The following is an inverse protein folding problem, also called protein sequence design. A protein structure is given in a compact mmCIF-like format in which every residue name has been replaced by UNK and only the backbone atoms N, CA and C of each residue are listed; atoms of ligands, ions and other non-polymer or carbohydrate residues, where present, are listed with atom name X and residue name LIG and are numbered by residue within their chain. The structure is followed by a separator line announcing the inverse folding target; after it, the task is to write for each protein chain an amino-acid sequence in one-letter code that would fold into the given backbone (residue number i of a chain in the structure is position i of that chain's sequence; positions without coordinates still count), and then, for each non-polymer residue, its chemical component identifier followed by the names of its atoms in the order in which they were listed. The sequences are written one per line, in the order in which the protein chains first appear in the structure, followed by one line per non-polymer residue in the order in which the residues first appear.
data_IF_384953101352
#
_entry.id   IF_384953101352
#
_cell.length_a   1.000
_cell.length_b   1.000
_cell.length_c   1.000
_cell.angle_alpha   90.00
_cell.angle_beta   90.00
_cell.angle_gamma   90.00
#
_symmetry.space_group_name_H-M   'P 1'
#
loop_
_entity.id
_entity.type
_entity.pdbx_description
1 polymer ?
#
# COMPACT_ATOMS: atom_id res chain seq x y z
N UNK A 1 -27.82 67.37 22.37
CA UNK A 1 -28.50 67.04 23.73
C UNK A 1 -28.17 65.88 24.20
N UNK A 2 -27.72 65.62 25.10
CA UNK A 2 -26.95 64.80 26.18
C UNK A 2 -26.73 63.37 25.72
N UNK A 3 -25.09 63.36 25.70
CA UNK A 3 -24.23 62.08 25.77
C UNK A 3 -24.39 61.19 27.03
N UNK A 4 -25.13 59.48 27.18
CA UNK A 4 -24.73 59.04 28.27
C UNK A 4 -23.51 57.96 27.88
N UNK A 5 -22.34 57.90 28.47
CA UNK A 5 -21.04 57.11 28.52
C UNK A 5 -21.83 56.19 29.45
N UNK A 6 -22.17 54.77 29.27
CA UNK A 6 -21.90 53.99 30.31
C UNK A 6 -20.84 53.17 30.51
N UNK A 7 -20.33 53.48 31.97
CA UNK A 7 -19.04 52.85 32.28
C UNK A 7 -19.19 51.56 32.54
N UNK A 8 -17.99 50.90 32.24
CA UNK A 8 -17.48 49.13 32.74
C UNK A 8 -17.28 49.27 34.00
N UNK A 9 -17.04 48.18 35.24
CA UNK A 9 -16.78 48.15 36.06
C UNK A 9 -15.32 47.45 36.08
N UNK A 10 -14.38 47.77 36.48
CA UNK A 10 -13.02 47.27 36.68
C UNK A 10 -12.95 46.17 37.83
N UNK A 11 -11.78 45.33 37.29
CA UNK A 11 -11.18 44.37 38.47
C UNK A 11 -11.77 43.33 39.38
N UNK A 12 -11.23 42.13 39.46
CA UNK A 12 -10.99 41.03 39.95
C UNK A 12 -9.82 40.06 39.09
N UNK A 13 -8.97 40.52 39.30
CA UNK A 13 -7.67 39.55 39.58
C UNK A 13 -7.41 38.94 40.35
N UNK A 14 -7.22 37.31 40.53
CA UNK A 14 -7.18 36.35 41.59
C UNK A 14 -5.99 35.93 40.52
N UNK A 15 -4.78 35.48 41.44
CA UNK A 15 -3.49 34.95 41.09
C UNK A 15 -4.02 33.36 41.63
N UNK A 16 -3.90 32.67 40.57
CA UNK A 16 -3.88 31.11 40.63
C UNK A 16 -2.15 30.53 40.43
N UNK A 17 -1.84 30.75 41.95
CA UNK A 17 -0.53 29.87 41.90
C UNK A 17 -0.50 28.66 41.24
N UNK A 18 0.18 28.53 40.38
CA UNK A 18 0.83 27.13 39.46
C UNK A 18 1.78 26.83 40.38
N UNK A 19 1.48 25.58 41.61
CA UNK A 19 2.86 24.67 41.57
C UNK A 19 1.52 23.06 41.53
N UNK A 20 1.85 23.06 39.89
CA UNK A 20 1.76 21.64 39.50
C UNK A 20 3.31 20.39 39.90
N UNK A 21 2.83 20.04 40.70
CA UNK A 21 4.09 18.85 40.61
C UNK A 21 3.80 17.89 39.66
N UNK A 22 4.88 18.08 38.76
CA UNK A 22 4.45 16.54 37.98
C UNK A 22 4.90 15.21 38.71
N UNK A 23 4.24 14.86 39.02
CA UNK A 23 3.44 13.46 39.95
C UNK A 23 3.97 13.01 38.05
N UNK A 24 4.71 11.95 37.85
CA UNK A 24 4.94 10.76 36.74
C UNK A 24 4.27 9.89 37.38
N UNK A 25 2.88 9.50 37.05
CA UNK A 25 2.04 8.51 36.81
C UNK A 25 2.16 7.63 35.51
N UNK A 26 1.64 6.30 36.36
CA UNK A 26 1.70 5.37 34.81
C UNK A 26 0.75 5.26 33.95
N UNK A 27 -0.18 6.22 34.13
CA UNK A 27 -1.43 6.33 33.45
C UNK A 27 -1.19 6.65 32.37
N UNK A 28 -0.52 8.01 32.33
CA UNK A 28 0.09 9.09 30.86
C UNK A 28 0.58 8.32 29.83
N UNK A 29 1.16 7.31 29.67
CA UNK A 29 1.88 6.42 29.04
C UNK A 29 0.86 5.62 28.14
N UNK A 30 -0.57 5.83 28.25
CA UNK A 30 -1.71 5.05 27.50
C UNK A 30 -2.48 5.87 26.92
N UNK A 31 -2.14 7.30 26.63
CA UNK A 31 -2.47 8.27 26.23
C UNK A 31 -2.07 8.71 24.65
N UNK A 32 -2.25 8.74 23.44
CA UNK A 32 -1.64 9.09 22.37
C UNK A 32 -2.27 10.33 22.05
N UNK A 33 -1.09 11.80 21.36
CA UNK A 33 -2.10 13.14 21.13
C UNK A 33 -2.62 13.68 21.71
N UNK A 34 -2.96 13.30 23.66
CA UNK A 34 -3.65 13.74 24.48
C UNK A 34 -5.33 13.37 24.45
N UNK A 35 -5.69 12.29 23.39
CA UNK A 35 -7.15 12.09 23.43
C UNK A 35 -7.20 10.71 22.89
N UNK A 36 -6.28 9.92 22.30
CA UNK A 36 -6.77 8.40 21.95
C UNK A 36 -5.97 7.50 23.19
N UNK A 37 -6.86 6.66 23.92
CA UNK A 37 -6.33 5.82 24.73
C UNK A 37 -6.17 4.69 24.23
N UNK A 38 -5.03 4.17 24.13
CA UNK A 38 -4.13 2.66 23.93
C UNK A 38 -5.27 1.68 24.13
N UNK A 39 -5.20 1.05 23.94
CA UNK A 39 -5.92 -0.82 24.10
C UNK A 39 -5.17 -1.74 23.39
N UNK A 40 -5.72 -2.84 23.32
CA UNK A 40 -5.29 -3.93 22.98
C UNK A 40 -4.44 -3.98 21.73
N UNK A 41 -3.35 -5.09 21.88
CA UNK A 41 -2.03 -5.20 20.83
C UNK A 41 -3.28 -5.47 19.40
N UNK A 42 -3.32 -5.38 18.33
CA UNK A 42 -3.76 -6.25 17.24
C UNK A 42 -2.76 -6.92 16.39
N UNK A 43 -1.96 -6.30 16.33
CA UNK A 43 -0.46 -7.05 15.56
C UNK A 43 1.11 -6.50 15.31
N UNK A 44 1.61 -7.27 14.90
CA UNK A 44 3.25 -6.00 14.82
C UNK A 44 3.49 -6.65 13.71
N UNK A 45 3.96 -5.77 13.02
CA UNK A 45 4.55 -5.77 11.60
C UNK A 45 6.18 -5.84 11.33
N UNK A 46 7.08 -5.46 10.61
CA UNK A 46 8.58 -5.34 10.21
C UNK A 46 8.90 -3.95 10.38
N UNK A 47 7.90 -3.12 10.72
CA UNK A 47 8.05 -1.62 10.42
C UNK A 47 7.11 -1.17 12.47
N UNK A 48 6.83 -2.18 13.18
CA UNK A 48 6.21 -1.52 14.20
C UNK A 48 5.13 -2.35 14.50
N UNK A 49 4.45 -2.23 15.78
CA UNK A 49 3.43 -2.68 16.86
C UNK A 49 2.12 -1.66 16.33
N UNK A 50 0.65 -2.47 16.02
CA UNK A 50 -0.12 -1.93 15.75
C UNK A 50 -1.47 -2.31 17.13
N UNK A 51 -1.56 -1.39 17.28
CA UNK A 51 -3.02 -1.51 18.33
C UNK A 51 -4.13 -0.92 18.59
N UNK A 52 -5.20 -1.55 18.60
CA UNK A 52 -6.36 -0.34 18.72
C UNK A 52 -6.57 0.61 19.99
N UNK A 53 -7.48 1.63 19.51
CA UNK A 53 -7.45 2.73 20.52
C UNK A 53 -8.57 3.48 19.81
N UNK A 54 -9.32 3.91 21.15
CA UNK A 54 -10.52 4.77 21.03
C UNK A 54 -10.27 6.52 21.11
N UNK A 55 -10.45 7.24 20.26
CA UNK A 55 -10.86 8.41 21.18
C UNK A 55 -11.58 9.13 22.28
N UNK A 56 -11.14 9.42 23.19
CA UNK A 56 -11.53 9.55 24.79
C UNK A 56 -12.88 10.06 25.06
N UNK A 57 -13.23 11.53 23.70
CA UNK A 57 -14.42 11.79 24.11
C UNK A 57 -15.66 11.99 23.00
N UNK A 58 -15.02 11.17 21.33
CA UNK A 58 -16.03 10.76 20.58
C UNK A 58 -16.16 9.17 20.76
N UNK A 59 -15.83 8.40 21.41
CA UNK A 59 -15.80 6.63 21.43
C UNK A 59 -15.37 6.12 19.89
N UNK A 60 -14.70 7.12 19.12
CA UNK A 60 -14.65 5.99 17.65
C UNK A 60 -13.62 5.43 17.81
N UNK A 61 -13.42 3.85 17.24
CA UNK A 61 -12.53 3.29 17.61
C UNK A 61 -11.12 3.03 15.77
N UNK A 62 -9.94 3.51 16.58
CA UNK A 62 -8.84 3.67 15.55
C UNK A 62 -7.90 2.38 15.65
N UNK A 63 -6.79 2.63 14.85
CA UNK A 63 -6.04 1.99 14.76
C UNK A 63 -5.02 2.59 14.13
N UNK A 64 -4.19 2.20 16.13
CA UNK A 64 -2.60 2.86 16.38
C UNK A 64 -1.23 2.34 15.93
N UNK A 65 -0.51 2.54 14.91
CA UNK A 65 0.98 1.95 14.68
C UNK A 65 1.78 2.62 15.12
N UNK A 66 2.66 2.33 15.61
CA UNK A 66 3.75 2.56 16.65
C UNK A 66 4.88 2.29 16.14
N UNK A 67 6.27 2.92 16.17
CA UNK A 67 7.22 2.53 15.63
C UNK A 67 8.39 3.09 16.44
N UNK A 68 9.47 2.49 16.98
CA UNK A 68 10.53 3.11 17.72
C UNK A 68 10.95 4.02 17.46
N UNK A 69 11.16 5.40 18.01
CA UNK A 69 12.20 6.68 17.32
C UNK A 69 13.58 5.89 17.04
N UNK A 70 14.35 4.87 17.67
CA UNK A 70 15.42 4.99 17.61
C UNK A 70 16.01 3.04 16.52
N UNK A 71 14.62 3.13 15.46
CA UNK A 71 14.58 2.32 14.63
C UNK A 71 15.56 2.25 13.58
N UNK A 72 16.66 1.14 13.36
CA UNK A 72 17.56 1.70 12.14
C UNK A 72 16.83 2.31 11.21
N UNK A 73 15.67 1.70 10.72
CA UNK A 73 15.04 2.44 9.33
C UNK A 73 13.54 3.01 9.53
N UNK A 74 13.84 4.31 10.13
CA UNK A 74 12.01 4.22 10.42
C UNK A 74 11.42 4.66 9.15
N UNK A 75 10.27 4.41 8.95
CA UNK A 75 9.27 3.98 8.06
C UNK A 75 7.67 4.93 8.49
N UNK A 76 7.63 4.39 9.48
CA UNK A 76 6.46 5.03 9.67
C UNK A 76 5.46 6.62 9.43
N UNK A 77 6.70 7.70 9.61
CA UNK A 77 6.61 9.16 8.98
C UNK A 77 6.33 9.32 7.96
N UNK A 78 7.52 8.61 6.88
CA UNK A 78 7.14 8.41 5.96
C UNK A 78 5.82 8.27 4.76
N UNK A 79 5.29 6.67 5.38
CA UNK A 79 4.04 6.52 5.44
C UNK A 79 2.96 7.07 5.38
N UNK A 80 2.66 7.86 6.85
CA UNK A 80 1.94 8.76 7.37
C UNK A 80 2.08 9.83 6.31
N UNK A 81 2.82 10.11 5.89
CA UNK A 81 2.75 11.70 4.75
C UNK A 81 2.01 10.83 3.24
N UNK A 82 2.81 9.98 2.75
CA UNK A 82 2.12 9.53 1.45
C UNK A 82 0.85 8.55 1.63
N UNK A 83 0.57 8.40 2.94
CA UNK A 83 -1.27 8.21 3.24
C UNK A 83 -1.75 9.37 3.14
N UNK A 84 -1.23 10.66 3.60
CA UNK A 84 -2.41 11.72 3.80
C UNK A 84 -2.13 12.52 2.23
N UNK A 85 -1.17 12.08 1.60
CA UNK A 85 -1.18 12.73 0.05
C UNK A 85 -1.93 11.81 -0.88
N UNK A 86 -2.06 10.61 -0.31
CA UNK A 86 -3.63 9.30 -0.83
C UNK A 86 -4.31 9.40 -0.35
N UNK A 87 -5.24 10.27 0.35
CA UNK A 87 -6.71 10.55 1.23
C UNK A 87 -7.55 10.64 -0.02
N UNK A 88 -8.41 10.29 0.14
CA UNK A 88 -9.97 10.34 -0.74
C UNK A 88 -9.74 9.61 -1.86
N UNK A 89 -8.61 8.31 -2.18
CA UNK A 89 -8.59 7.58 -3.63
C UNK A 89 -9.43 6.40 -2.81
N UNK A 90 -10.10 5.81 -3.14
CA UNK A 90 -10.75 4.70 -3.38
C UNK A 90 -9.56 3.43 -2.53
N UNK A 91 -10.23 2.74 -1.49
CA UNK A 91 -9.20 1.56 -0.47
C UNK A 91 -8.11 2.16 0.32
N UNK A 92 -8.33 3.88 0.47
CA UNK A 92 -7.20 4.38 1.16
C UNK A 92 -7.78 4.45 2.30
N UNK A 93 -7.09 3.99 3.36
CA UNK A 93 -6.82 4.27 5.12
C UNK A 93 -6.54 5.81 5.11
N UNK A 94 -7.77 6.52 5.91
CA UNK A 94 -7.28 7.85 6.48
C UNK A 94 -6.76 8.03 7.73
N UNK A 95 -5.58 8.59 7.41
CA UNK A 95 -4.67 8.97 8.66
C UNK A 95 -5.23 10.44 9.26
N UNK A 96 -5.46 9.97 10.87
CA UNK A 96 -6.62 10.94 11.91
C UNK A 96 -5.47 11.89 12.20
N UNK A 97 -4.09 10.73 12.61
CA UNK A 97 -3.40 11.56 13.72
C UNK A 97 -1.25 11.16 13.40
N UNK A 98 -0.86 12.14 13.13
CA UNK A 98 0.51 11.63 13.47
C UNK A 98 1.67 12.15 13.92
N UNK A 99 2.48 11.68 14.77
CA UNK A 99 3.38 12.27 15.69
C UNK A 99 4.82 11.81 15.45
N UNK A 100 5.68 12.64 16.29
CA UNK A 100 7.41 12.50 15.91
C UNK A 100 7.56 12.53 16.96
N UNK A 101 7.90 11.80 18.59
CA UNK A 101 8.62 11.96 19.61
C UNK A 101 10.03 11.70 19.90
N UNK A 102 10.72 11.66 20.89
CA UNK A 102 11.91 11.29 21.06
C UNK A 102 11.99 9.02 21.24
N UNK A 103 10.94 9.35 21.66
CA UNK A 103 10.56 7.73 22.28
C UNK A 103 10.03 7.00 21.37
N UNK A 104 9.29 7.25 20.43
CA UNK A 104 8.47 7.00 19.59
C UNK A 104 7.79 7.71 18.32
N UNK A 105 7.74 6.62 16.71
CA UNK A 105 6.65 7.62 15.81
C UNK A 105 5.45 6.32 16.23
N UNK A 106 4.14 7.77 15.75
CA UNK A 106 3.05 7.21 15.99
C UNK A 106 2.01 7.46 15.10
N UNK A 107 1.16 6.76 13.96
CA UNK A 107 0.13 6.92 13.22
C UNK A 107 -1.47 6.46 13.38
N UNK A 108 -2.21 7.15 13.90
CA UNK A 108 -3.45 6.80 14.23
C UNK A 108 -4.24 6.96 12.60
N UNK A 109 -5.00 6.03 12.33
CA UNK A 109 -5.74 5.18 11.01
C UNK A 109 -7.03 4.77 11.62
N UNK A 110 -7.82 4.95 10.20
CA UNK A 110 -8.85 3.87 10.39
C UNK A 110 -8.77 2.49 10.77
N UNK A 111 -9.82 2.10 11.58
CA UNK A 111 -9.66 0.70 12.32
C UNK A 111 -10.58 -0.61 10.69
N UNK A 112 -9.79 -0.56 10.23
CA UNK A 112 -9.93 -1.62 9.38
C UNK A 112 -9.98 -3.34 9.81
N UNK A 113 -11.07 -3.97 9.15
CA UNK A 113 -11.17 -5.02 8.99
C UNK A 113 -10.18 -6.18 8.93
N UNK A 114 -10.62 -7.48 8.94
CA UNK A 114 -9.67 -8.80 8.27
C UNK A 114 -8.55 -8.62 7.24
N UNK A 115 -7.85 -9.15 6.89
CA UNK A 115 -6.52 -9.16 5.90
C UNK A 115 -7.52 -10.12 4.85
N UNK A 116 -7.28 -10.01 3.60
CA UNK A 116 -7.60 -11.29 2.36
C UNK A 116 -7.18 -12.26 3.05
N UNK A 117 -6.04 -12.45 3.58
CA UNK A 117 -5.08 -13.74 3.80
C UNK A 117 -5.98 -14.52 5.02
N UNK A 118 -6.37 -13.59 6.00
CA UNK A 118 -7.49 -13.74 7.27
C UNK A 118 -8.71 -14.29 6.56
N UNK A 119 -9.10 -13.92 5.79
CA UNK A 119 -10.36 -14.26 5.23
C UNK A 119 -10.42 -15.76 4.03
N UNK A 120 -9.32 -15.58 3.60
CA UNK A 120 -8.69 -17.00 3.00
C UNK A 120 -8.76 -17.76 3.76
N UNK A 121 -7.77 -17.90 4.94
CA UNK A 121 -8.26 -18.85 6.34
C UNK A 121 -9.06 -19.16 6.79
N UNK A 122 -9.88 -17.78 6.73
CA UNK A 122 -11.33 -18.03 7.73
C UNK A 122 -12.45 -19.22 6.70
N UNK A 123 -12.28 -19.03 5.12
CA UNK A 123 -12.80 -19.67 4.45
C UNK A 123 -11.90 -20.91 3.77
N UNK A 124 -11.06 -21.82 4.82
CA UNK A 124 -10.29 -22.84 4.60
C UNK A 124 -9.64 -22.66 3.34
N UNK A 125 -9.34 -22.15 3.29
CA UNK A 125 -7.92 -21.59 2.66
C UNK A 125 -8.63 -21.93 0.81
N UNK A 126 -9.69 -21.46 0.47
CA UNK A 126 -10.56 -21.45 -0.35
C UNK A 126 -11.17 -20.60 -1.36
N UNK A 127 -11.58 -19.58 -2.13
CA UNK A 127 -12.10 -19.03 -2.39
C UNK A 127 -13.20 -19.51 -3.95
N UNK A 128 -14.03 -18.72 -4.17
CA UNK A 128 -14.81 -18.74 -5.41
C UNK A 128 -14.34 -18.47 -6.57
N UNK A 129 -14.59 -19.20 -7.75
CA UNK A 129 -13.74 -17.91 -8.49
C UNK A 129 -14.55 -16.27 -8.70
N UNK A 130 -15.65 -16.88 -8.04
CA UNK A 130 -16.17 -15.41 -8.67
C UNK A 130 -15.84 -14.40 -7.37
N UNK A 131 -15.22 -14.47 -5.72
CA UNK A 131 -14.91 -14.13 -5.01
C UNK A 131 -13.02 -13.57 -5.50
N UNK A 132 -12.43 -14.34 -5.86
CA UNK A 132 -11.54 -14.32 -6.91
C UNK A 132 -11.23 -12.76 -8.15
N UNK A 133 -12.58 -12.97 -8.54
CA UNK A 133 -12.93 -11.92 -9.79
C UNK A 133 -12.93 -10.70 -8.85
N UNK A 134 -13.81 -10.36 -8.10
CA UNK A 134 -14.23 -9.03 -6.83
C UNK A 134 -12.85 -8.79 -6.51
N UNK A 135 -11.89 -9.47 -6.11
CA UNK A 135 -10.58 -9.51 -5.51
C UNK A 135 -10.06 -8.75 -6.38
N UNK A 136 -9.68 -9.52 -7.93
CA UNK A 136 -9.06 -9.04 -8.57
C UNK A 136 -9.57 -7.52 -8.89
N UNK A 137 -10.56 -7.14 -9.19
CA UNK A 137 -11.19 -5.68 -9.60
C UNK A 137 -10.90 -4.68 -8.94
N UNK A 138 -10.70 -5.02 -7.63
CA UNK A 138 -10.75 -4.49 -6.63
C UNK A 138 -8.77 -3.57 -6.34
N UNK A 139 -8.28 -4.71 -6.23
CA UNK A 139 -6.62 -4.92 -6.29
C UNK A 139 -6.03 -3.85 -7.22
N UNK A 140 -6.31 -4.57 -8.46
CA UNK A 140 -5.82 -3.62 -10.06
C UNK A 140 -5.98 -2.10 -9.88
N UNK A 141 -7.56 -2.03 -9.10
CA UNK A 141 -7.97 -0.49 -8.98
C UNK A 141 -7.40 0.43 -8.04
N UNK A 142 -7.03 -0.26 -6.96
CA UNK A 142 -6.18 0.55 -5.82
C UNK A 142 -4.94 0.38 -6.30
N UNK A 143 -4.24 -0.51 -6.84
CA UNK A 143 -3.06 0.10 -7.33
C UNK A 143 -2.63 1.07 -8.65
N UNK A 144 -4.10 1.22 -9.66
CA UNK A 144 -4.19 2.27 -10.50
C UNK A 144 -3.79 3.42 -10.02
N UNK A 145 -4.23 3.71 -8.88
CA UNK A 145 -5.20 4.68 -8.23
C UNK A 145 -3.16 5.22 -7.41
N UNK A 146 -2.65 4.14 -6.85
CA UNK A 146 -1.62 4.46 -6.52
C UNK A 146 0.00 4.91 -7.42
N UNK A 147 -0.47 4.42 -8.66
CA UNK A 147 0.07 4.65 -9.58
C UNK A 147 -0.16 6.07 -10.38
N UNK A 148 -1.09 6.60 -10.30
CA UNK A 148 -1.75 7.46 -11.23
C UNK A 148 -1.28 9.07 -10.18
N UNK A 149 -0.77 8.84 -8.62
CA UNK A 149 -0.25 9.44 -7.59
C UNK A 149 1.33 9.25 -7.90
N UNK A 150 2.08 8.97 -8.55
CA UNK A 150 3.31 8.68 -9.20
C UNK A 150 3.78 7.48 -8.04
N UNK A 151 3.76 6.59 -7.63
CA UNK A 151 3.88 5.79 -6.35
C UNK A 151 3.98 4.43 -6.91
N UNK A 152 4.91 3.13 -6.66
CA UNK A 152 4.34 2.12 -6.64
C UNK A 152 4.74 1.60 -5.17
N UNK A 153 3.85 0.11 -4.94
CA UNK A 153 3.24 -0.53 -3.67
C UNK A 153 4.89 -1.24 -3.15
N UNK A 154 5.45 -2.01 -4.22
CA UNK A 154 6.70 -2.96 -4.32
C UNK A 154 6.56 -3.91 -2.99
N UNK A 155 5.40 -4.47 -2.17
CA UNK A 155 5.11 -5.34 -1.47
C UNK A 155 3.81 -5.75 -1.50
N UNK A 156 3.12 -5.88 -2.74
CA UNK A 156 1.77 -6.84 -3.02
C UNK A 156 1.74 -8.17 -2.34
N UNK A 157 0.51 -8.33 -1.57
CA UNK A 157 0.38 -9.30 -0.68
C UNK A 157 -1.04 -9.54 -0.25
N UNK A 158 -1.24 -10.31 -0.11
CA UNK A 158 -3.11 -10.57 0.52
C UNK A 158 -3.39 -10.09 2.03
N UNK A 159 -1.74 -10.18 2.69
CA UNK A 159 -1.96 -9.42 4.41
C UNK A 159 -2.05 -8.00 3.67
N UNK A 160 -1.61 -7.45 2.67
CA UNK A 160 -2.10 -5.98 2.74
C UNK A 160 -3.02 -5.61 2.51
N UNK A 161 -3.96 -6.15 2.17
CA UNK A 161 -5.50 -5.56 1.47
C UNK A 161 -6.24 -6.34 2.41
N UNK A 162 -7.01 -5.14 3.62
CA UNK A 162 -8.04 -5.64 4.33
C UNK A 162 -9.35 -5.20 3.84
N UNK A 163 -10.27 -5.83 4.52
CA UNK A 163 -11.89 -5.01 4.31
C UNK A 163 -12.11 -4.15 5.28
N UNK A 164 -12.95 -3.11 4.95
CA UNK A 164 -13.57 -2.15 5.71
C UNK A 164 -14.37 -2.86 6.81
N UNK A 165 -14.72 -2.11 7.52
CA UNK A 165 -15.46 -2.48 9.08
C UNK A 165 -17.08 -2.23 8.84
N UNK A 166 -16.65 -0.89 8.25
CA UNK A 166 -18.05 0.07 8.13
C UNK A 166 -18.69 -1.02 6.51
N UNK A 167 -18.00 -0.80 5.66
CA UNK A 167 -18.11 -1.20 3.94
C UNK A 167 -17.13 -2.24 4.25
N UNK A 168 -17.51 -3.78 4.34
CA UNK A 168 -17.21 -4.74 4.14
C UNK A 168 -16.69 -5.38 2.71
N UNK A 169 -17.41 -4.92 1.93
CA UNK A 169 -17.62 -5.49 0.63
C UNK A 169 -16.55 -4.12 -0.24
N UNK A 170 -15.67 -3.43 0.53
CA UNK A 170 -14.65 -2.47 0.23
C UNK A 170 -13.15 -2.80 0.59
N UNK A 171 -12.33 -3.01 -0.38
CA UNK A 171 -11.17 -3.77 -0.05
C UNK A 171 -9.97 -2.34 0.05
N UNK A 172 -9.18 -2.37 1.08
CA UNK A 172 -8.32 -1.34 1.59
C UNK A 172 -6.83 -1.64 1.22
N UNK A 173 -6.16 -1.00 0.40
CA UNK A 173 -5.07 -1.19 0.44
C UNK A 173 -3.72 -0.39 1.56
N UNK A 174 -2.97 -1.45 2.26
CA UNK A 174 -1.95 -0.72 3.34
C UNK A 174 -0.59 -1.19 3.24
N UNK A 175 0.00 -0.50 4.22
CA UNK A 175 1.54 -0.50 4.50
C UNK A 175 2.18 -0.12 3.51
N UNK A 176 2.37 1.17 3.42
CA UNK A 176 3.31 1.99 2.20
C UNK A 176 4.85 2.28 2.41
N UNK A 177 5.11 1.47 3.74
CA UNK A 177 6.34 1.55 4.08
C UNK A 177 7.59 1.53 3.18
N UNK A 178 6.88 0.62 2.06
CA UNK A 178 8.33 0.18 0.64
C UNK A 178 7.60 0.89 -0.24
N UNK A 179 6.72 1.52 -0.12
CA UNK A 179 6.43 2.49 -1.32
C UNK A 179 7.30 3.30 -1.82
N UNK A 180 7.52 3.77 -3.56
CA UNK A 180 8.39 4.34 -3.87
C UNK A 180 7.82 5.15 -5.06
N UNK A 181 8.33 6.32 -5.33
CA UNK A 181 8.10 7.33 -6.10
C UNK A 181 8.40 6.71 -7.25
N UNK A 182 7.91 6.76 -8.48
CA UNK A 182 8.36 5.96 -9.70
C UNK A 182 8.16 7.22 -11.26
N UNK A 183 7.89 8.49 -10.49
CA UNK A 183 8.17 9.32 -11.62
C UNK A 183 7.82 10.63 -11.36
N UNK A 184 8.45 11.45 -11.86
CA UNK A 184 8.27 13.04 -11.17
C UNK A 184 7.15 13.25 -11.27
N UNK A 185 6.11 13.79 -10.17
CA UNK A 185 5.02 14.50 -10.87
C UNK A 185 5.06 15.75 -11.50
N UNK A 186 5.77 16.28 -11.93
CA UNK A 186 5.63 17.82 -12.40
C UNK A 186 5.98 17.09 -13.98
N UNK A 187 7.30 16.62 -14.34
CA UNK A 187 7.67 16.29 -15.61
C UNK A 187 6.93 15.03 -16.30
N UNK A 188 6.30 14.26 -15.41
CA UNK A 188 5.97 13.02 -15.56
C UNK A 188 7.31 11.72 -15.78
N UNK A 189 8.66 12.32 -16.10
CA UNK A 189 9.54 11.36 -16.17
C UNK A 189 9.65 10.58 -15.59
N UNK A 190 10.16 9.19 -15.86
CA UNK A 190 10.10 8.23 -15.06
C UNK A 190 11.49 8.05 -14.39
N UNK A 191 11.60 7.46 -13.46
CA UNK A 191 12.93 7.10 -12.69
C UNK A 191 13.67 6.20 -13.55
N UNK A 192 15.11 6.51 -13.79
CA UNK A 192 16.07 5.57 -14.37
C UNK A 192 15.68 3.80 -14.26
N UNK A 193 15.81 2.92 -15.27
CA UNK A 193 16.33 1.62 -14.87
C UNK A 193 17.77 1.90 -14.44
N UNK A 194 17.63 0.60 -13.46
CA UNK A 194 19.14 0.43 -12.63
C UNK A 194 18.86 -1.29 -12.27
N UNK A 195 19.84 -1.72 -11.91
CA UNK A 195 19.88 -3.53 -11.55
C UNK A 195 20.54 -3.37 -10.25
N UNK A 196 20.89 -4.40 -10.10
CA UNK A 196 21.94 -5.04 -8.61
C UNK A 196 21.24 -4.42 -7.67
N UNK A 197 19.68 -4.22 -7.64
CA UNK A 197 19.40 -4.20 -6.30
C UNK A 197 18.38 -5.51 -5.56
N UNK A 198 19.06 -5.05 -4.41
CA UNK A 198 18.40 -6.45 -3.19
C UNK A 198 16.98 -6.29 -3.55
N UNK A 199 16.48 -7.54 -3.42
CA UNK A 199 15.01 -8.27 -3.26
C UNK A 199 14.12 -7.05 -2.24
N UNK A 200 13.43 -6.64 -2.79
CA UNK A 200 12.28 -5.63 -1.76
C UNK A 200 10.71 -6.30 -1.82
N UNK A 201 10.65 -6.40 -1.16
CA UNK A 201 8.87 -6.68 -0.72
C UNK A 201 8.80 -8.66 -0.52
N UNK A 202 7.97 -9.06 -0.51
CA UNK A 202 7.42 -10.94 -0.08
C UNK A 202 8.63 -11.53 -1.61
N UNK A 203 9.17 -12.12 -1.14
CA UNK A 203 9.78 -12.91 -1.94
C UNK A 203 8.50 -14.17 -2.91
N UNK A 204 7.61 -14.39 -2.01
CA UNK A 204 6.74 -15.44 -2.49
C UNK A 204 6.02 -14.64 -3.70
N UNK A 205 5.57 -13.51 -3.46
CA UNK A 205 4.37 -12.88 -4.80
C UNK A 205 5.77 -11.62 -5.80
N UNK A 206 6.89 -11.36 -4.85
CA UNK A 206 7.62 -10.24 -5.85
C UNK A 206 7.53 -10.89 -7.47
N UNK A 207 7.45 -9.82 -8.34
CA UNK A 207 7.77 -10.30 -9.62
C UNK A 207 9.39 -10.83 -10.15
N UNK A 208 9.39 -11.76 -11.28
CA UNK A 208 10.60 -12.02 -11.63
C UNK A 208 11.73 -10.72 -11.83
N UNK A 209 11.48 -9.79 -12.30
CA UNK A 209 12.27 -8.72 -12.53
C UNK A 209 13.09 -8.32 -11.02
N UNK A 210 12.20 -7.93 -9.86
CA UNK A 210 12.32 -7.74 -8.53
C UNK A 210 13.34 -8.97 -7.99
N UNK A 211 13.10 -9.86 -8.23
CA UNK A 211 14.04 -11.00 -8.32
C UNK A 211 15.14 -11.03 -8.66
N UNK A 212 15.86 -10.37 -10.15
CA UNK A 212 16.59 -10.69 -10.87
C UNK A 212 17.71 -9.23 -10.61
N UNK A 213 16.77 -8.43 -9.55
CA UNK A 213 17.42 -7.52 -8.97
C UNK A 213 17.03 -5.95 -9.51
N UNK A 214 16.39 -6.15 -10.61
CA UNK A 214 15.96 -4.86 -11.38
C UNK A 214 15.13 -4.17 -10.54
N UNK A 215 15.26 -2.07 -10.82
CA UNK A 215 14.22 -1.63 -10.37
C UNK A 215 13.32 -1.49 -10.37
N UNK A 216 12.23 -1.71 -9.44
CA UNK A 216 10.78 -2.10 -9.74
C UNK A 216 10.09 -0.60 -10.41
N UNK A 217 9.01 -1.29 -10.69
CA UNK A 217 8.25 -0.17 -11.40
C UNK A 217 6.82 -0.66 -11.54
N UNK A 218 5.73 -0.39 -12.26
CA UNK A 218 3.88 -0.02 -12.10
C UNK A 218 4.03 -2.15 -12.92
N UNK A 219 4.55 -2.49 -13.65
CA UNK A 219 4.60 -3.95 -14.24
C UNK A 219 4.88 -4.73 -12.80
N UNK A 220 5.64 -4.50 -11.55
CA UNK A 220 6.19 -5.03 -10.46
C UNK A 220 4.72 -5.36 -9.17
N UNK A 221 4.27 -4.18 -9.43
CA UNK A 221 3.08 -4.48 -8.49
C UNK A 221 1.74 -5.43 -9.83
N UNK A 222 1.64 -5.07 -10.82
CA UNK A 222 0.71 -6.02 -11.64
C UNK A 222 1.50 -7.42 -11.40
N UNK A 223 2.06 -7.65 -11.84
CA UNK A 223 2.64 -9.11 -11.82
C UNK A 223 2.66 -9.74 -10.39
N UNK A 224 2.56 -9.04 -9.27
CA UNK A 224 2.33 -9.26 -7.92
C UNK A 224 1.39 -9.61 -7.45
N UNK A 225 0.11 -9.10 -8.02
CA UNK A 225 -1.25 -9.41 -8.49
C UNK A 225 -1.52 -10.35 -9.13
N UNK A 226 -1.14 -11.15 -9.98
CA UNK A 226 -1.41 -12.15 -10.97
C UNK A 226 -0.80 -13.36 -9.37
N UNK A 227 0.25 -13.33 -8.95
CA UNK A 227 0.44 -14.13 -8.07
C UNK A 227 -0.32 -14.62 -7.08
N UNK A 228 -0.78 -13.53 -6.40
CA UNK A 228 -2.06 -13.74 -5.24
C UNK A 228 -2.92 -14.16 -5.39
N UNK A 229 -3.80 -13.29 -7.16
CA UNK A 229 -5.17 -14.12 -7.77
C UNK A 229 -4.95 -15.55 -7.84
N UNK A 230 -3.54 -16.24 -8.10
CA UNK A 230 -3.57 -17.83 -8.58
C UNK A 230 -3.17 -18.16 -6.76
N UNK A 231 -2.64 -17.90 -6.20
CA UNK A 231 -2.41 -18.19 -5.11
C UNK A 231 -4.13 -18.53 -4.06
N UNK A 232 -4.74 -17.53 -4.16
CA UNK A 232 -5.87 -17.36 -3.55
C UNK A 232 -7.04 -18.00 -4.11
N UNK A 233 -6.80 -18.38 -5.51
CA UNK A 233 -7.81 -19.45 -6.12
C UNK A 233 -7.49 -20.95 -6.30
N UNK A 234 -6.01 -21.32 -6.39
CA UNK A 234 -5.48 -22.40 -6.42
C UNK A 234 -5.31 -22.87 -5.08
N UNK A 235 -4.77 -22.06 -3.50
CA UNK A 235 -4.64 -22.73 -2.76
C UNK A 235 -3.43 -22.18 -2.64
N UNK A 236 -2.50 -22.53 -3.76
CA UNK A 236 -0.68 -22.39 -3.21
C UNK A 236 -0.20 -22.11 -5.07
N UNK A 237 1.22 -21.58 -4.67
CA UNK A 237 1.96 -21.72 -5.87
C UNK A 237 3.17 -22.25 -5.70
N UNK A 238 3.58 -22.89 -6.67
CA UNK A 238 4.51 -23.81 -7.38
C UNK A 238 6.05 -24.00 -6.16
N UNK A 239 6.28 -22.88 -5.86
CA UNK A 239 7.57 -22.03 -5.17
C UNK A 239 7.22 -21.79 -3.69
N UNK A 240 6.00 -22.49 -3.04
CA UNK A 240 6.17 -22.23 -1.62
C UNK A 240 6.23 -23.30 -1.25
N UNK A 241 6.76 -23.64 0.46
CA UNK A 241 7.09 -24.96 1.27
C UNK A 241 8.96 -24.88 0.59
N UNK A 242 9.88 -24.06 -0.07
CA UNK A 242 11.32 -24.42 -0.39
C UNK A 242 11.82 -23.97 0.87
N UNK A 243 12.24 -25.49 1.64
CA UNK A 243 13.49 -24.90 2.78
C UNK A 243 14.61 -25.05 2.40
N UNK A 244 15.34 -24.00 2.78
CA UNK A 244 17.16 -23.69 2.60
C UNK A 244 17.96 -23.39 4.15
N UNK A 245 18.95 -23.55 3.59
CA UNK A 245 20.31 -22.93 4.81
C UNK A 245 19.78 -21.58 5.05
N UNK A 246 20.21 -20.93 4.02
CA UNK A 246 20.14 -19.52 4.06
C UNK A 246 18.88 -18.56 3.17
N UNK A 247 18.87 -17.53 3.76
CA UNK A 247 17.84 -16.64 3.54
C UNK A 247 18.04 -16.80 1.41
N UNK A 248 19.33 -16.30 1.16
CA UNK A 248 19.51 -15.86 0.00
C UNK A 248 19.42 -16.98 -0.98
N UNK A 249 19.81 -18.24 -0.31
CA UNK A 249 19.65 -19.53 -0.84
C UNK A 249 18.02 -19.90 -1.71
N UNK A 250 17.03 -19.18 -0.80
CA UNK A 250 15.78 -19.76 -0.72
C UNK A 250 15.44 -18.64 -1.76
N UNK A 251 15.81 -17.53 -1.56
CA UNK A 251 15.42 -16.69 -2.57
C UNK A 251 15.99 -16.89 -4.13
N UNK A 252 16.86 -17.16 -4.21
CA UNK A 252 17.56 -17.61 -5.56
C UNK A 252 16.78 -18.91 -6.27
N UNK A 253 16.31 -19.68 -5.42
CA UNK A 253 15.77 -21.19 -5.58
C UNK A 253 14.19 -20.61 -6.01
N UNK A 254 13.10 -20.13 -5.19
CA UNK A 254 12.42 -19.40 -5.40
C UNK A 254 12.30 -18.25 -7.16
N UNK A 255 13.48 -17.91 -7.06
CA UNK A 255 13.80 -16.86 -8.12
C UNK A 255 13.60 -17.91 -9.91
N UNK A 256 14.41 -19.25 -9.59
CA UNK A 256 14.60 -19.66 -10.15
C UNK A 256 13.42 -20.88 -10.65
N UNK A 257 12.43 -20.79 -9.60
CA UNK A 257 11.51 -21.59 -9.84
C UNK A 257 10.31 -20.69 -10.75
N UNK A 258 10.15 -19.74 -10.37
CA UNK A 258 9.33 -18.71 -10.88
C UNK A 258 10.09 -18.59 -12.36
N UNK A 259 11.38 -18.74 -12.83
CA UNK A 259 11.76 -18.19 -14.25
C UNK A 259 11.40 -19.98 -15.21
N UNK A 260 11.53 -20.75 -14.34
CA UNK A 260 11.29 -22.31 -15.25
C UNK A 260 9.94 -22.84 -15.35
N UNK A 261 9.03 -21.80 -14.73
CA UNK A 261 7.48 -22.01 -14.66
C UNK A 261 6.84 -21.34 -15.62
N UNK A 262 6.51 -21.67 -16.45
CA UNK A 262 5.65 -21.21 -17.81
C UNK A 262 4.36 -20.42 -17.35
N UNK A 263 3.86 -19.22 -17.90
CA UNK A 263 2.45 -19.41 -17.84
C UNK A 263 1.42 -20.09 -17.91
N UNK A 264 1.57 -20.66 -19.30
CA UNK A 264 0.60 -21.80 -19.26
C UNK A 264 0.15 -23.10 -17.47
N UNK A 265 1.34 -23.43 -17.73
CA UNK A 265 1.64 -24.09 -16.63
C UNK A 265 1.33 -23.69 -15.13
N UNK A 266 1.32 -22.26 -15.00
CA UNK A 266 0.96 -21.62 -13.37
C UNK A 266 -0.56 -21.73 -13.69
N UNK A 267 -1.08 -21.22 -14.46
CA UNK A 267 -2.38 -21.32 -14.57
C UNK A 267 -2.98 -21.82 -15.03
N UNK A 268 -2.98 -23.24 -15.31
CA UNK A 268 -3.46 -24.50 -16.20
C UNK A 268 -4.71 -24.70 -15.70
N UNK A 269 -5.09 -24.94 -14.35
CA UNK A 269 -5.97 -24.80 -13.80
C UNK A 269 -6.93 -23.81 -13.26
N UNK A 270 -6.65 -22.97 -14.21
CA UNK A 270 -7.41 -21.23 -14.03
C UNK A 270 -8.13 -20.79 -15.42
N UNK A 271 -8.88 -20.44 -15.68
CA UNK A 271 -9.82 -19.80 -16.21
C UNK A 271 -8.74 -19.00 -17.13
N UNK A 272 -8.09 -19.30 -18.69
CA UNK A 272 -7.36 -18.85 -19.61
C UNK A 272 -7.14 -17.03 -19.48
N UNK A 273 -8.19 -16.16 -19.09
CA UNK A 273 -7.78 -14.85 -18.70
C UNK A 273 -6.87 -14.33 -17.69
N UNK A 274 -6.87 -15.64 -16.66
CA UNK A 274 -5.57 -15.45 -15.56
C UNK A 274 -4.24 -15.52 -16.49
N UNK A 275 -3.86 -16.32 -16.82
CA UNK A 275 -2.50 -16.58 -18.43
C UNK A 275 -2.88 -15.25 -19.02
N UNK A 276 -3.45 -14.78 -19.66
CA UNK A 276 -4.01 -13.83 -20.17
C UNK A 276 -3.28 -12.38 -19.71
N UNK A 277 -3.94 -12.02 -18.79
CA UNK A 277 -3.33 -10.99 -17.60
C UNK A 277 -1.27 -11.28 -17.23
N UNK A 278 -1.13 -12.38 -16.82
CA UNK A 278 0.04 -12.21 -16.28
C UNK A 278 1.08 -12.57 -17.53
N UNK A 279 0.63 -12.94 -18.66
CA UNK A 279 1.33 -12.71 -19.97
C UNK A 279 1.64 -11.28 -20.22
N UNK A 280 0.88 -10.34 -20.57
CA UNK A 280 0.53 -9.26 -20.31
C UNK A 280 1.59 -8.35 -19.69
N UNK A 281 1.13 -8.88 -17.95
CA UNK A 281 2.33 -7.68 -16.87
C UNK A 281 3.35 -8.57 -17.40
N UNK A 282 4.03 -9.48 -18.13
CA UNK A 282 5.51 -9.47 -18.21
C UNK A 282 5.77 -9.23 -19.35
N UNK A 283 4.74 -8.91 -20.21
CA UNK A 283 5.48 -8.25 -21.66
C UNK A 283 5.84 -6.65 -21.45
N UNK A 284 5.14 -6.27 -20.30
CA UNK A 284 5.71 -4.62 -20.21
C UNK A 284 6.63 -4.60 -19.70
N UNK A 285 7.13 -3.32 -20.52
CA UNK A 285 8.87 -2.47 -20.37
C UNK A 285 8.91 -1.95 -18.71
N UNK A 286 9.74 -1.59 -18.86
CA UNK A 286 10.13 -0.52 -17.17
C UNK A 286 8.93 0.23 -17.61
N UNK A 287 9.21 1.15 -18.36
CA UNK A 287 8.12 2.55 -18.30
C UNK A 287 6.75 2.50 -18.73
N UNK A 288 6.91 1.31 -19.61
CA UNK A 288 4.97 1.01 -20.32
C UNK A 288 3.85 1.68 -18.61
N UNK A 289 2.99 2.48 -19.38
CA UNK A 289 1.84 2.71 -18.76
C UNK A 289 1.13 1.27 -19.02
N UNK A 290 0.55 0.83 -17.67
CA UNK A 290 -0.57 -0.61 -18.26
C UNK A 290 -1.77 -0.20 -18.62
N UNK A 291 -2.61 -0.79 -18.95
CA UNK A 291 -4.05 -1.02 -19.54
C UNK A 291 -4.91 -1.48 -18.23
N UNK A 292 -4.65 -0.62 -17.45
CA UNK A 292 -5.21 -1.43 -16.25
C UNK A 292 -7.19 -1.28 -16.32
N UNK A 293 -7.38 -0.47 -17.35
CA UNK A 293 -9.45 -0.48 -17.56
C UNK A 293 -9.85 -2.51 -18.41
N UNK A 294 -8.46 -2.29 -19.38
CA UNK A 294 -8.13 -3.53 -20.07
C UNK A 294 -8.08 -5.24 -19.28
N UNK A 295 -7.31 -4.98 -17.95
CA UNK A 295 -6.77 -5.89 -17.29
C UNK A 295 -7.98 -6.20 -16.08
N UNK A 296 -8.83 -5.08 -15.50
CA UNK A 296 -9.97 -5.53 -14.72
C UNK A 296 -11.03 -6.20 -15.58
N UNK A 297 -11.24 -5.45 -17.13
CA UNK A 297 -12.48 -6.37 -18.12
C UNK A 297 -12.03 -8.10 -17.68
N UNK A 298 -10.94 -8.20 -18.20
CA UNK A 298 -10.76 -10.00 -18.02
C UNK A 298 -11.32 -10.26 -16.94
N UNK A 299 -11.40 -10.09 -15.44
CA UNK A 299 -11.30 -10.55 -14.35
C UNK A 299 -13.75 -10.36 -14.47
N UNK A 300 -13.88 -9.15 -14.96
CA UNK A 300 -15.41 -9.23 -15.18
C UNK A 300 -16.26 -9.57 -16.04
N UNK A 301 -15.23 -9.93 -17.24
CA UNK A 301 -15.75 -11.43 -17.95
C UNK A 301 -15.79 -12.49 -17.44
N UNK A 302 -15.49 -12.82 -16.30
CA UNK A 302 -15.03 -14.66 -15.89
C UNK A 302 -16.32 -13.78 -15.10
N UNK A 303 -16.84 -12.84 -14.35
CA UNK A 303 -17.48 -12.96 -13.21
C UNK A 303 -19.03 -12.45 -13.48
N UNK A 304 -19.07 -12.10 -15.41
CA UNK A 304 -20.74 -11.73 -15.62
C UNK A 304 -21.57 -13.05 -15.35
N UNK A 305 -22.63 -12.70 -15.23
CA UNK A 305 -24.21 -13.58 -14.94
C UNK A 305 -24.39 -14.11 -16.12
N UNK A 306 -23.43 -14.21 -17.37
CA UNK A 306 -23.31 -14.90 -18.95
C UNK A 306 -22.41 -15.74 -18.60
N UNK A 307 -21.46 -15.79 -17.97
CA UNK A 307 -20.12 -16.25 -17.85
C UNK A 307 -20.57 -18.06 -17.66
N UNK A 308 -20.05 -18.42 -17.92
CA UNK A 308 -20.08 -19.90 -18.32
C UNK A 308 -19.27 -20.78 -17.43
N UNK A 309 -17.91 -19.89 -16.51
CA UNK A 309 -17.04 -20.11 -15.73
C UNK A 309 -17.47 -19.72 -14.16
N UNK A 310 -18.62 -18.77 -13.73
CA UNK A 310 -19.06 -18.45 -12.90
C UNK A 310 -20.40 -18.35 -12.54
N UNK A 311 -21.37 -19.31 -12.89
CA UNK A 311 -23.07 -19.01 -13.07
C UNK A 311 -23.27 -18.69 -11.87
N UNK A 312 -24.36 -17.68 -11.77
CA UNK A 312 -25.06 -17.24 -10.70
C UNK A 312 -26.46 -17.88 -10.07
N UNK A 313 -26.37 -18.74 -9.19
CA UNK A 313 -27.60 -19.28 -8.47
C UNK A 313 -28.91 -18.36 -8.59
N UNK A 314 -30.05 -18.49 -9.17
CA UNK A 314 -31.25 -17.96 -9.03
C UNK A 314 -31.49 -17.26 -7.14
N UNK A 315 -31.76 -15.99 -7.30
CA UNK A 315 -31.38 -15.22 -5.39
C UNK A 315 -30.11 -14.59 -5.37
N UNK A 316 -28.68 -15.54 -5.91
CA UNK A 316 -27.25 -14.84 -5.46
C UNK A 316 -26.69 -13.83 -5.80
N UNK A 317 -26.06 -12.64 -5.20
CA UNK A 317 -25.88 -11.58 -5.29
C UNK A 317 -24.25 -11.24 -5.52
N UNK A 318 -24.78 -11.05 -6.83
CA UNK A 318 -23.41 -11.02 -7.65
C UNK A 318 -22.01 -10.83 -7.26
N UNK A 319 -22.25 -9.82 -6.34
CA UNK A 319 -21.00 -8.96 -5.65
C UNK A 319 -20.72 -9.61 -4.28
N UNK A 320 -21.72 -10.56 -3.35
CA UNK A 320 -21.04 -11.17 -2.12
C UNK A 320 -19.77 -12.21 -2.19
N UNK A 321 -18.91 -11.43 -1.54
CA UNK A 321 -17.65 -12.45 -0.95
C UNK A 321 -18.32 -13.75 -0.23
N UNK A 322 -17.14 -14.88 -0.31
CA UNK A 322 -17.74 -16.16 0.53
C UNK A 322 -17.57 -15.94 1.31
N UNK A 323 -16.81 -15.04 2.24
CA UNK A 323 -16.71 -14.89 3.68
C UNK A 323 -18.03 -14.15 4.33
N UNK A 324 -18.99 -13.39 3.34
CA UNK A 324 -19.84 -12.67 3.54
C UNK A 324 -21.78 -14.11 3.99
N UNK A 325 -21.03 -15.23 3.29
CA UNK A 325 -22.26 -16.07 3.02
C UNK A 325 -21.75 -16.94 4.17
N UNK A 326 -20.53 -17.13 5.40
CA UNK A 326 -20.08 -17.93 6.48
C UNK A 326 -21.11 -17.14 7.18
N UNK A 327 -22.19 -18.27 8.16
CA UNK A 327 -22.56 -17.74 9.50
C UNK A 327 -21.89 -17.33 10.36
N UNK A 328 -22.02 -15.84 11.43
CA UNK A 328 -21.18 -15.56 12.21
C UNK A 328 -19.96 -15.14 12.02
N UNK A 329 -19.41 -14.52 10.52
CA UNK A 329 -18.77 -13.51 10.07
C UNK A 329 -19.34 -12.12 10.78
N UNK A 330 -20.19 -11.51 10.82
CA UNK A 330 -20.61 -10.66 11.57
C UNK A 330 -19.95 -10.72 13.00
N UNK A 331 -20.72 -11.18 13.40
CA UNK A 331 -19.85 -11.74 14.76
C UNK A 331 -18.50 -11.69 15.30
N UNK A 332 -17.52 -12.62 14.53
CA UNK A 332 -16.47 -12.33 14.15
C UNK A 332 -15.57 -10.91 14.20
N UNK A 333 -16.59 -10.16 13.21
CA UNK A 333 -15.85 -8.55 13.17
C UNK A 333 -15.88 -8.01 13.99
N UNK A 334 -16.87 -8.06 15.34
CA UNK A 334 -17.12 -7.17 16.19
C UNK A 334 -15.57 -7.51 17.32
N UNK A 335 -14.59 -7.08 17.19
CA UNK A 335 -14.01 -6.34 18.72
C UNK A 335 -14.66 -6.75 19.78
N UNK A 336 -14.45 -8.00 20.56
CA UNK A 336 -14.81 -7.82 22.05
C UNK A 336 -13.76 -6.92 22.93
N UNK A 337 -14.82 -6.05 23.34
CA UNK A 337 -14.16 -4.75 24.37
C UNK A 337 -13.91 -4.89 25.73
N UNK A 338 -14.32 -6.36 26.39
CA UNK A 338 -13.78 -6.71 27.27
C UNK A 338 -12.96 -8.37 26.61
N UNK A 339 -11.92 -7.76 27.54
CA UNK A 339 -10.80 -9.61 27.63
C UNK A 339 -11.32 -10.21 28.06
N UNK A 340 -11.14 -11.65 27.13
CA UNK A 340 -12.01 -12.91 27.29
C UNK A 340 -11.76 -13.12 29.17
N UNK A 341 -12.67 -13.46 29.71
CA UNK A 341 -13.23 -14.25 31.01
C UNK A 341 -14.20 -14.91 30.55
N UNK A 342 -13.72 -16.67 30.55
CA UNK A 342 -14.90 -17.31 30.44
C UNK A 342 -15.50 -18.32 29.76
N UNK A 343 -15.06 -19.30 29.36
CA UNK A 343 -15.64 -20.37 29.10
C UNK A 343 -15.51 -21.19 27.87
N UNK A 344 -14.65 -22.39 28.07
CA UNK A 344 -14.46 -23.37 27.05
C UNK A 344 -13.89 -23.85 25.87
N UNK A 345 -12.47 -24.05 26.28
CA UNK A 345 -11.76 -25.22 24.96
C UNK A 345 -11.90 -25.43 23.97
N UNK A 346 -11.41 -24.73 22.87
CA UNK A 346 -11.14 -25.01 21.68
C UNK A 346 -9.68 -24.15 21.06
N UNK A 347 -8.96 -24.41 20.87
CA UNK A 347 -7.39 -23.94 20.64
C UNK A 347 -7.62 -23.45 19.32
N UNK A 348 -8.03 -21.91 19.25
CA UNK A 348 -8.08 -21.33 18.30
C UNK A 348 -7.41 -19.74 18.37
N UNK A 349 -6.47 -19.42 19.33
CA UNK A 349 -6.09 -18.36 20.19
C UNK A 349 -4.83 -17.75 19.12
N UNK A 350 -4.60 -18.31 18.71
CA UNK A 350 -3.14 -18.11 17.56
C UNK A 350 -2.77 -17.68 16.07
N UNK A 351 -4.05 -17.83 15.31
CA UNK A 351 -4.06 -17.94 13.72
C UNK A 351 -4.53 -16.43 13.39
N UNK A 352 -4.90 -15.40 14.22
CA UNK A 352 -5.41 -14.34 13.69
C UNK A 352 -4.55 -13.70 13.49
N UNK A 353 -3.45 -13.58 14.61
CA UNK A 353 -2.69 -12.22 14.97
C UNK A 353 -1.10 -13.26 15.18
N UNK A 354 -0.28 -12.74 13.72
CA UNK A 354 1.20 -12.95 13.71
C UNK A 354 1.22 -14.81 13.94
N UNK A 355 1.18 -15.40 12.70
CA UNK A 355 2.16 -16.28 12.31
C UNK A 355 3.76 -15.81 11.42
N UNK A 356 4.40 -15.99 12.33
CA UNK A 356 5.54 -16.01 11.79
C UNK A 356 5.97 -16.37 10.37
N UNK A 357 5.27 -15.67 9.09
CA UNK A 357 5.27 -16.20 7.76
C UNK A 357 6.67 -15.45 7.71
N UNK A 358 7.45 -15.75 6.75
CA UNK A 358 8.88 -15.86 5.71
C UNK A 358 8.85 -13.84 5.69
N UNK A 359 8.53 -13.01 6.03
CA UNK A 359 8.13 -11.66 6.28
C UNK A 359 9.14 -10.84 6.53
N UNK A 360 10.73 -11.24 7.29
CA UNK A 360 11.59 -10.48 7.44
C UNK A 360 11.85 -9.48 6.19
N UNK A 361 12.20 -8.21 6.44
CA UNK A 361 12.63 -7.58 5.59
C UNK A 361 13.99 -7.83 5.23
N UNK A 362 14.59 -7.46 3.95
CA UNK A 362 15.87 -7.50 4.37
C UNK A 362 16.70 -6.38 4.40
N UNK A 363 17.17 -6.02 5.74
CA UNK A 363 17.79 -4.72 6.28
C UNK A 363 19.19 -5.33 5.71
N UNK A 364 19.21 -4.36 4.45
CA UNK A 364 20.24 -4.63 3.59
C UNK A 364 20.34 -2.82 3.28
N UNK A 365 21.89 -2.37 3.56
CA UNK A 365 22.48 -0.95 3.85
C UNK A 365 21.31 -0.25 2.32
N UNK A 366 19.91 -0.01 2.59
CA UNK A 366 19.64 1.95 1.69
C UNK A 366 20.13 2.83 2.39
N UNK A 367 21.34 2.85 1.58
CA UNK A 367 21.99 4.60 2.16
C UNK A 367 20.48 5.23 1.01
N UNK A 368 19.82 6.11 2.27
CA UNK A 368 18.62 6.92 1.30
C UNK A 368 19.94 7.86 0.50
N UNK A 369 19.53 7.88 -0.88
CA UNK A 369 19.97 8.84 -2.03
C UNK A 369 18.84 9.72 -2.06
N UNK A 370 18.99 10.89 -1.67
CA UNK A 370 18.41 11.70 -0.98
C UNK A 370 16.95 12.58 -0.29
N UNK A 371 16.83 13.16 0.36
CA UNK A 371 16.01 13.72 1.49
C UNK A 371 15.07 14.42 0.40
N UNK A 372 13.96 14.10 1.03
CA UNK A 372 13.06 14.88 -0.10
C UNK A 372 13.10 16.41 0.24
N UNK A 373 13.68 17.36 -0.57
CA UNK A 373 14.01 18.59 -0.26
C UNK A 373 12.60 20.21 -0.12
N UNK A 374 12.81 20.01 1.63
CA UNK A 374 11.68 20.55 2.15
C UNK A 374 11.86 21.93 1.51
N UNK A 375 12.61 22.57 0.89
CA UNK A 375 12.31 23.67 0.28
C UNK A 375 11.34 23.57 -1.10
N UNK A 376 10.86 22.75 -1.32
CA UNK A 376 9.87 22.93 -2.89
C UNK A 376 8.31 23.36 -1.91
N UNK A 377 8.29 23.34 -0.72
CA UNK A 377 6.94 23.29 -0.06
C UNK A 377 6.25 24.60 -0.15
N UNK A 378 7.43 25.51 -0.57
CA UNK A 378 6.85 27.44 -0.24
C UNK A 378 7.14 28.23 -1.37
N UNK A 379 6.87 28.10 -2.76
CA UNK A 379 6.58 28.99 -3.45
C UNK A 379 6.08 28.97 -4.86
N UNK A 380 4.38 29.01 -4.25
CA UNK A 380 3.58 29.63 -4.62
C UNK A 380 2.48 30.73 -4.09
N UNK A 381 2.78 31.66 -4.10
CA UNK A 381 2.41 33.04 -4.24
C UNK A 381 3.38 33.92 -4.78
N UNK A 382 3.25 35.15 -6.04
CA UNK A 382 3.62 36.17 -5.88
C UNK A 382 5.02 36.74 -6.46
N UNK A 383 4.79 37.21 -7.77
CA UNK A 383 5.60 38.27 -8.21
C UNK A 383 6.11 38.43 -9.61
N UNK A 384 5.24 39.43 -10.31
CA UNK A 384 5.47 39.94 -11.68
C UNK A 384 7.08 40.75 -11.54
N UNK A 385 7.54 40.38 -13.56
CA UNK A 385 8.04 41.69 -14.02
C UNK A 385 9.72 41.81 -13.71
N UNK A 386 10.65 41.92 -14.15
CA UNK A 386 11.07 42.73 -14.87
C UNK A 386 12.08 42.47 -15.49
N UNK A 387 12.19 42.50 -16.67
CA UNK A 387 13.17 43.05 -17.90
C UNK A 387 14.43 43.54 -17.67
N UNK A 388 15.36 42.78 -18.63
CA UNK A 388 16.71 43.34 -19.20
C UNK A 388 17.64 42.36 -19.68
N UNK A 389 17.81 42.36 -21.02
CA UNK A 389 19.11 42.56 -22.03
C UNK A 389 20.09 42.49 -21.20
N UNK A 390 21.38 41.60 -21.91
CA UNK A 390 22.65 41.77 -22.72
C UNK A 390 23.10 40.35 -23.59
N UNK A 391 22.85 40.57 -24.71
CA UNK A 391 24.56 40.86 -25.69
C UNK A 391 25.61 39.41 -25.57
N UNK A 392 25.34 38.60 -26.77
CA UNK A 392 26.02 38.81 -27.78
C UNK A 392 27.93 38.71 -27.53
N UNK A 393 28.11 37.75 -28.15
CA UNK A 393 29.55 37.93 -29.52
C UNK A 393 29.57 36.25 -29.74
N UNK A 394 29.56 35.54 -30.83
CA UNK A 394 29.97 35.49 -32.06
C UNK A 394 31.69 34.64 -32.23
N UNK A 395 31.82 33.48 -32.57
CA UNK A 395 33.22 33.49 -33.43
C UNK A 395 32.74 32.37 -34.36
N UNK A 396 32.64 32.47 -35.46
CA UNK A 396 32.71 31.43 -36.21
C UNK A 396 33.78 31.47 -37.57
N UNK A 397 34.86 30.72 -37.82
CA UNK A 397 34.74 30.66 -39.21
C UNK A 397 34.94 28.29 -39.97
N UNK A 398 34.47 28.47 -40.77
CA UNK A 398 34.67 27.75 -42.09
C UNK A 398 35.33 26.99 -42.00
N UNK A 399 34.72 26.44 -43.66
CA UNK A 399 35.73 25.73 -45.05
C UNK A 399 35.15 24.21 -44.96
N UNK A 400 34.45 23.32 -45.94
CA UNK A 400 34.35 24.20 -47.18
C UNK A 400 34.39 22.80 -48.05
N UNK A 401 33.25 22.95 -49.43
CA UNK A 401 33.76 22.18 -50.28
C UNK A 401 32.64 20.78 -50.69
N UNK A 402 31.71 20.78 -51.21
CA UNK A 402 31.49 20.80 -52.67
C UNK A 402 31.60 19.69 -53.04
N UNK A 403 30.51 18.54 -53.53
CA UNK A 403 30.43 18.34 -55.62
C UNK A 403 29.18 17.19 -55.25
N UNK A 404 27.82 17.65 -55.52
CA UNK A 404 27.40 17.96 -57.04
C UNK A 404 27.42 16.15 -57.66
N UNK A 405 25.60 16.14 -57.81
CA UNK A 405 24.81 15.10 -58.85
C UNK A 405 24.96 13.90 -58.60
N UNK A 406 23.59 12.84 -58.97
CA UNK A 406 22.28 13.28 -59.93
C UNK A 406 21.54 12.50 -59.23
N UNK A 407 20.21 12.90 -60.07
CA UNK A 407 19.04 12.21 -60.30
C UNK A 407 19.32 11.37 -61.11
N UNK A 408 18.55 9.80 -60.82
CA UNK A 408 17.35 9.13 -61.96
C UNK A 408 16.36 8.62 -61.29
N UNK A 409 15.09 9.45 -61.86
CA UNK A 409 13.89 8.52 -61.83
C UNK A 409 13.91 6.95 -62.43
N UNK A 410 13.54 6.04 -62.24
CA UNK A 410 12.10 5.36 -63.28
C UNK A 410 11.38 3.74 -62.24
N UNK A 411 10.32 4.12 -62.24
CA UNK A 411 9.80 2.80 -62.33
C UNK A 411 9.73 1.44 -62.04
N UNK A 412 8.86 0.60 -61.53
CA UNK A 412 8.84 -0.37 -61.51
C UNK A 412 7.99 -1.18 -60.38
#
# INVERSE_FOLDING_TARGET
MSNNKMQLPNSMTSEISTTAACSDSAGDRNIIGGVFALGKKLGSGSFGEIYWCVHTLTQEEYAVKIEPSDCKHPQLMYEAKLLKHLQGGPGIAQVIYSECDAERNVMVMDLLGPSIEDLFNFCNRKFSLRTVCLIAEQLISRVEYLHSRNFVHRDIKPDNFLIGRKRKSVIYMIDYGLAKKYRDPKTHQHIAFREGKNLTGTARYASINAHTGCEQSRRDDLEAIAYVLVYLYLGQLPWQGIKMQSKQEKYARIRDKKKSVGVEHLCRNCPPQFASYLSYCRKLKFEDRPDYAALRRLFRDIASADSTWCPLEEGEDPNAFDWEKISGFDSRMKFNKHGLSGAHGGKMESSMLVREHDSQPLTTNLRFTEPIDENQAQLGAGAEDRDATKQAQLVHPNNGQKTRRRMLCCRG
#
